data_IF_517247481279
#
_entry.id   IF_517247481279
#
_cell.length_a   1.000
_cell.length_b   1.000
_cell.length_c   1.000
_cell.angle_alpha   90.00
_cell.angle_beta   90.00
_cell.angle_gamma   90.00
#
_symmetry.space_group_name_H-M   'P 1'
#
loop_
_entity.id
_entity.type
_entity.pdbx_description
1 polymer ?
#
# COMPACT_ATOMS: atom_id res chain seq x y z
N UNK A 1 -6.29 -16.62 -10.79
CA UNK A 1 -6.84 -15.89 -11.84
C UNK A 1 -7.75 -14.79 -11.29
N UNK A 2 -6.89 -13.43 -11.80
CA UNK A 2 -7.75 -11.82 -11.65
C UNK A 2 -9.25 -12.48 -11.55
N UNK A 3 -9.47 -11.39 -10.91
CA UNK A 3 -11.15 -11.53 -10.66
C UNK A 3 -11.18 -10.00 -11.75
N UNK A 4 -12.19 -10.44 -12.84
CA UNK A 4 -12.61 -9.43 -14.11
C UNK A 4 -14.00 -9.00 -13.60
N UNK A 5 -13.49 -7.43 -13.57
CA UNK A 5 -15.34 -6.90 -13.24
C UNK A 5 -15.98 -7.20 -14.72
N UNK A 6 -17.13 -6.84 -14.80
CA UNK A 6 -18.43 -7.31 -15.64
C UNK A 6 -18.50 -6.00 -16.63
N UNK A 7 -18.10 -4.87 -15.74
CA UNK A 7 -17.83 -3.48 -16.83
C UNK A 7 -19.41 -3.08 -17.10
N UNK A 8 -20.39 -3.06 -16.65
CA UNK A 8 -21.54 -3.08 -17.00
C UNK A 8 -22.32 -1.53 -16.51
N UNK A 9 -23.14 -0.75 -17.36
CA UNK A 9 -23.37 0.10 -17.07
C UNK A 9 -25.03 -0.09 -16.34
N UNK A 10 -25.33 0.93 -15.23
CA UNK A 10 -26.35 0.81 -14.31
C UNK A 10 -27.09 1.95 -14.41
N UNK A 11 -28.62 2.38 -14.21
CA UNK A 11 -29.05 3.18 -13.99
C UNK A 11 -28.91 3.86 -12.47
N UNK A 12 -29.03 5.30 -12.41
CA UNK A 12 -29.32 5.87 -10.86
C UNK A 12 -30.19 4.77 -10.17
N UNK A 13 -31.35 4.60 -10.78
CA UNK A 13 -32.20 4.33 -10.10
C UNK A 13 -32.23 2.33 -9.72
N UNK A 14 -31.46 1.74 -10.68
CA UNK A 14 -31.09 0.29 -10.38
C UNK A 14 -29.89 -0.06 -9.53
N UNK A 15 -29.16 1.18 -9.13
CA UNK A 15 -27.65 1.33 -8.79
C UNK A 15 -28.28 1.50 -6.94
N UNK A 16 -29.16 2.51 -6.85
CA UNK A 16 -30.00 2.88 -5.42
C UNK A 16 -30.83 1.82 -5.14
N UNK A 17 -31.92 1.29 -5.76
CA UNK A 17 -32.42 0.33 -5.62
C UNK A 17 -31.29 -1.03 -5.06
N UNK A 18 -30.54 -1.28 -5.97
CA UNK A 18 -29.75 -2.76 -5.45
C UNK A 18 -28.94 -2.52 -3.99
N UNK A 19 -28.55 -0.85 -3.82
CA UNK A 19 -27.87 -0.46 -2.48
C UNK A 19 -29.49 -0.55 -1.38
N UNK A 20 -30.62 -0.50 -1.45
CA UNK A 20 -31.59 0.14 -0.76
C UNK A 20 -32.08 -1.68 -0.19
N UNK A 21 -31.10 -2.58 -0.24
CA UNK A 21 -31.23 -4.12 -0.03
C UNK A 21 -29.67 -4.86 0.53
N UNK A 22 -29.69 -5.31 1.23
CA UNK A 22 -28.76 -5.87 1.96
C UNK A 22 -28.92 -7.84 1.68
N UNK A 23 -27.91 -8.21 1.74
CA UNK A 23 -28.01 -9.69 2.15
C UNK A 23 -27.81 -9.95 3.15
N UNK A 24 -28.41 -10.18 4.09
CA UNK A 24 -28.62 -11.61 5.39
C UNK A 24 -27.16 -12.42 5.48
N UNK A 25 -26.60 -12.55 6.21
CA UNK A 25 -25.60 -13.48 6.10
C UNK A 25 -25.89 -14.66 7.78
N UNK A 26 -25.24 -15.97 7.84
CA UNK A 26 -26.22 -16.66 8.85
C UNK A 26 -25.59 -16.13 10.49
N UNK A 27 -24.48 -16.04 10.27
CA UNK A 27 -23.94 -15.76 11.81
C UNK A 27 -24.60 -14.51 12.43
N UNK A 28 -24.70 -14.58 13.57
CA UNK A 28 -24.58 -12.96 14.32
C UNK A 28 -23.50 -12.09 14.51
N UNK A 29 -24.03 -11.01 14.58
CA UNK A 29 -22.78 -9.61 15.29
C UNK A 29 -21.71 -10.01 16.13
N UNK A 30 -21.74 -10.79 17.02
CA UNK A 30 -20.84 -11.50 17.94
C UNK A 30 -20.20 -12.51 17.16
N UNK A 31 -20.50 -13.22 16.92
CA UNK A 31 -19.70 -14.47 15.87
C UNK A 31 -19.07 -13.88 15.16
N UNK A 32 -19.20 -12.77 14.37
CA UNK A 32 -18.67 -12.25 12.88
C UNK A 32 -17.52 -11.49 13.49
N UNK A 33 -17.72 -10.87 14.67
CA UNK A 33 -16.54 -10.31 15.14
C UNK A 33 -15.24 -10.94 15.93
N UNK A 34 -15.76 -12.18 16.38
CA UNK A 34 -14.67 -13.22 17.12
C UNK A 34 -14.25 -13.77 15.57
N UNK A 35 -14.35 -14.38 14.45
CA UNK A 35 -13.75 -14.38 13.80
C UNK A 35 -12.63 -14.39 12.74
N UNK A 36 -11.37 -14.83 12.47
CA UNK A 36 -10.68 -14.60 12.03
C UNK A 36 -10.80 -13.22 10.73
N UNK A 37 -9.77 -12.21 10.78
CA UNK A 37 -9.97 -11.29 9.26
C UNK A 37 -10.47 -11.97 7.79
N UNK A 38 -9.62 -13.01 7.50
CA UNK A 38 -9.74 -13.54 6.51
C UNK A 38 -11.00 -14.06 6.14
N UNK A 39 -11.36 -14.99 7.32
CA UNK A 39 -13.42 -15.51 7.52
C UNK A 39 -14.40 -14.45 7.21
N UNK A 40 -13.76 -13.42 8.04
CA UNK A 40 -14.80 -11.96 7.40
C UNK A 40 -14.94 -11.37 6.72
N UNK A 41 -13.64 -11.30 6.07
CA UNK A 41 -13.49 -10.80 4.05
C UNK A 41 -14.19 -11.70 3.41
N UNK A 42 -14.33 -13.33 3.72
CA UNK A 42 -14.70 -14.13 3.01
C UNK A 42 -16.58 -14.00 2.94
N UNK A 43 -17.10 -14.03 4.10
CA UNK A 43 -18.41 -13.95 5.10
C UNK A 43 -18.95 -12.36 4.02
N UNK A 44 -18.67 -11.33 4.50
CA UNK A 44 -19.34 -10.32 3.59
C UNK A 44 -18.41 -9.88 2.37
N UNK A 45 -17.97 -10.53 1.13
CA UNK A 45 -17.77 -10.55 -0.19
C UNK A 45 -18.55 -11.31 -0.48
N UNK A 46 -20.23 -10.65 -0.88
CA UNK A 46 -21.26 -10.71 -1.77
C UNK A 46 -21.57 -10.03 -2.98
N UNK A 47 -19.92 -9.41 -3.32
CA UNK A 47 -19.83 -8.97 -4.89
C UNK A 47 -19.43 -7.01 -4.16
N UNK A 48 -18.79 -6.77 -5.27
CA UNK A 48 -18.73 -5.05 -4.79
C UNK A 48 -18.63 -4.29 -6.14
N UNK A 49 -18.58 -3.10 -6.45
CA UNK A 49 -18.79 -2.47 -7.11
C UNK A 49 -17.05 -1.02 -7.11
N UNK A 50 -16.75 -0.83 -8.63
CA UNK A 50 -15.89 0.72 -8.22
C UNK A 50 -16.30 1.57 -8.60
N UNK A 51 -17.65 1.70 -9.52
CA UNK A 51 -18.53 2.68 -9.53
C UNK A 51 -17.35 4.17 -10.64
N UNK A 52 -16.90 3.42 -11.47
CA UNK A 52 -16.17 3.82 -12.29
C UNK A 52 -15.51 2.55 -13.95
N UNK A 53 -14.94 3.39 -15.13
CA UNK A 53 -14.85 3.06 -15.78
C UNK A 53 -13.04 1.87 -15.69
N UNK A 54 -13.11 0.65 -16.10
CA UNK A 54 -11.58 0.09 -15.81
C UNK A 54 -11.34 -0.88 -17.14
N UNK A 55 -10.29 -0.48 -17.25
CA UNK A 55 -9.53 -0.42 -18.48
C UNK A 55 -8.87 -2.52 -18.50
N UNK A 56 -9.65 -2.97 -19.65
CA UNK A 56 -9.90 -4.76 -19.38
C UNK A 56 -10.36 -4.96 -18.21
N UNK A 57 -11.45 -4.73 -17.18
CA UNK A 57 -12.18 -4.94 -16.74
C UNK A 57 -11.72 -5.31 -14.81
N UNK A 58 -10.27 -4.71 -14.72
CA UNK A 58 -9.17 -5.38 -13.76
C UNK A 58 -9.14 -4.03 -12.70
N UNK A 59 -8.54 -4.73 -11.39
CA UNK A 59 -8.95 -3.50 -10.53
C UNK A 59 -7.38 -3.21 -9.91
N UNK A 60 -6.33 -2.56 -11.07
CA UNK A 60 -5.57 -2.37 -10.19
C UNK A 60 -5.15 -0.94 -10.47
N UNK A 61 -4.12 -0.30 -9.95
CA UNK A 61 -3.97 0.93 -9.71
C UNK A 61 -4.01 2.04 -11.08
N UNK A 62 -3.07 1.26 -12.17
CA UNK A 62 -2.96 1.40 -13.07
C UNK A 62 -3.94 1.43 -14.40
N UNK A 63 -4.87 0.43 -14.14
CA UNK A 63 -6.00 -0.18 -14.84
C UNK A 63 -7.27 0.69 -14.44
N UNK A 64 -7.55 1.76 -13.60
CA UNK A 64 -8.36 3.17 -13.23
C UNK A 64 -8.75 4.27 -14.54
N UNK A 65 -9.78 4.21 -15.41
CA UNK A 65 -9.75 5.40 -15.96
C UNK A 65 -10.34 6.80 -15.95
N UNK A 66 -11.62 6.05 -15.07
CA UNK A 66 -12.31 6.99 -14.60
C UNK A 66 -12.94 6.72 -13.09
N UNK A 67 -13.59 7.70 -12.27
CA UNK A 67 -14.79 7.41 -11.23
C UNK A 67 -16.05 8.15 -11.74
N UNK A 68 -17.05 7.96 -11.54
CA UNK A 68 -18.08 8.52 -11.65
C UNK A 68 -18.52 8.95 -10.47
N UNK A 69 -18.38 8.52 -9.41
CA UNK A 69 -18.83 9.40 -8.04
C UNK A 69 -17.60 9.14 -7.08
N UNK A 70 -17.45 10.02 -6.20
CA UNK A 70 -16.64 9.69 -5.13
C UNK A 70 -17.26 8.67 -4.41
N UNK A 71 -16.58 7.27 -3.56
CA UNK A 71 -17.18 6.71 -2.45
C UNK A 71 -15.51 7.08 -1.11
N UNK A 72 -16.42 7.15 -0.03
CA UNK A 72 -15.96 7.14 1.55
C UNK A 72 -16.48 6.00 1.98
N UNK A 73 -15.65 5.10 2.53
CA UNK A 73 -15.34 4.41 3.95
C UNK A 73 -15.51 5.06 4.99
N UNK A 74 -16.41 5.23 5.60
CA UNK A 74 -16.78 5.62 7.30
C UNK A 74 -16.63 4.69 8.39
N UNK A 75 -15.47 4.95 8.64
CA UNK A 75 -15.05 3.23 9.45
C UNK A 75 -15.29 3.54 10.94
N UNK A 76 -15.31 5.13 11.13
CA UNK A 76 -15.38 6.09 12.45
C UNK A 76 -16.64 6.89 12.42
N UNK A 77 -17.45 6.62 11.87
CA UNK A 77 -19.06 7.55 11.96
C UNK A 77 -19.27 7.68 13.80
N UNK A 78 -19.78 8.67 13.51
CA UNK A 78 -20.66 9.20 15.16
C UNK A 78 -22.17 9.09 15.22
N UNK A 79 -22.76 8.45 16.60
CA UNK A 79 -24.20 8.71 16.58
C UNK A 79 -24.77 9.51 16.21
N UNK A 80 -25.84 9.46 15.29
CA UNK A 80 -26.37 10.99 14.35
C UNK A 80 -26.01 11.56 13.40
N UNK A 81 -24.78 10.75 12.77
CA UNK A 81 -23.86 11.72 11.57
C UNK A 81 -24.77 11.23 10.11
N UNK A 82 -25.93 10.33 10.23
CA UNK A 82 -26.87 10.59 9.03
C UNK A 82 -27.34 11.94 8.91
N UNK A 83 -28.12 11.91 10.22
CA UNK A 83 -29.01 13.34 10.23
C UNK A 83 -28.09 15.11 9.74
N UNK A 84 -26.77 14.48 10.67
CA UNK A 84 -25.22 15.69 10.23
C UNK A 84 -25.40 15.51 8.91
N UNK A 85 -25.42 14.91 8.33
CA UNK A 85 -25.45 14.77 6.74
C UNK A 85 -25.81 15.61 5.80
N UNK A 86 -27.37 15.07 6.41
CA UNK A 86 -29.08 15.56 5.66
C UNK A 86 -28.65 16.60 6.38
N UNK A 87 -28.41 17.43 7.51
CA UNK A 87 -28.75 18.54 7.73
C UNK A 87 -27.63 19.78 7.53
N UNK A 88 -26.52 19.46 7.23
CA UNK A 88 -25.23 20.16 6.87
C UNK A 88 -24.60 20.30 5.62
N UNK A 89 -25.22 19.19 4.85
CA UNK A 89 -24.44 19.35 3.06
C UNK A 89 -25.69 19.17 1.91
N UNK A 90 -25.25 20.46 1.38
CA UNK A 90 -26.09 20.04 0.00
C UNK A 90 -25.50 19.33 -1.06
N UNK A 91 -25.40 18.26 -0.65
CA UNK A 91 -24.88 17.07 -1.52
C UNK A 91 -25.65 15.73 -1.83
N UNK A 92 -25.77 15.30 -3.20
CA UNK A 92 -26.75 14.29 -3.34
C UNK A 92 -25.68 12.81 -3.03
N UNK A 93 -26.20 12.20 -2.16
CA UNK A 93 -25.66 11.15 -1.64
C UNK A 93 -26.24 10.10 -1.31
N UNK A 94 -25.39 9.00 -1.58
CA UNK A 94 -26.24 7.58 -1.05
C UNK A 94 -25.70 7.19 0.51
N UNK A 95 -26.14 6.36 1.29
CA UNK A 95 -25.22 6.28 2.74
C UNK A 95 -25.87 5.11 2.81
N UNK A 96 -25.06 4.09 2.99
CA UNK A 96 -25.33 2.23 3.38
C UNK A 96 -24.88 2.06 4.18
N UNK A 97 -25.00 1.08 5.30
CA UNK A 97 -24.20 0.34 6.48
C UNK A 97 -23.04 -0.81 5.80
N UNK A 98 -21.78 -0.69 6.49
CA UNK A 98 -21.06 -1.70 6.17
C UNK A 98 -21.64 -2.91 7.18
N UNK A 99 -20.83 -3.83 6.91
CA UNK A 99 -20.99 -5.50 7.69
C UNK A 99 -21.05 -5.30 9.43
N UNK A 100 -20.07 -4.11 9.32
CA UNK A 100 -19.74 -3.75 11.09
C UNK A 100 -20.34 -3.05 11.49
N UNK A 101 -21.37 -2.22 11.27
CA UNK A 101 -22.26 -1.34 11.82
C UNK A 101 -22.95 -1.66 12.97
N UNK A 102 -23.05 -0.64 13.91
CA UNK A 102 -24.07 -0.97 15.38
C UNK A 102 -24.55 0.19 15.16
N UNK A 103 -25.79 0.65 15.77
CA UNK A 103 -26.04 2.00 15.92
C UNK A 103 -25.28 2.95 16.75
N UNK A 104 -24.55 2.64 17.52
CA UNK A 104 -23.64 3.46 18.40
C UNK A 104 -21.97 3.74 17.50
N UNK A 105 -21.88 3.07 16.62
CA UNK A 105 -20.78 2.74 16.18
C UNK A 105 -20.99 2.84 14.97
N UNK A 106 -21.85 3.66 13.84
CA UNK A 106 -21.84 3.90 12.80
C UNK A 106 -20.75 3.48 12.09
N UNK A 107 -20.69 2.86 11.28
CA UNK A 107 -19.80 2.41 10.19
C UNK A 107 -20.45 2.15 8.56
N UNK A 108 -20.18 3.30 7.93
CA UNK A 108 -21.03 3.76 6.77
C UNK A 108 -20.05 3.72 5.01
N UNK A 109 -20.78 3.66 4.27
CA UNK A 109 -20.38 4.19 3.14
C UNK A 109 -21.31 5.26 2.34
N UNK A 110 -20.55 6.24 2.20
CA UNK A 110 -21.23 7.49 1.77
C UNK A 110 -20.69 7.23 0.03
N UNK A 111 -21.91 7.43 -0.74
CA UNK A 111 -21.43 7.88 -2.68
C UNK A 111 -22.02 9.42 -2.75
N UNK A 112 -21.53 9.87 -3.27
CA UNK A 112 -21.29 11.50 -3.67
C UNK A 112 -21.15 11.35 -5.06
N UNK A 113 -22.32 11.91 -5.33
CA UNK A 113 -22.20 12.01 -6.80
C UNK A 113 -22.00 12.86 -7.46
N UNK A 114 -21.40 13.16 -8.46
CA UNK A 114 -20.71 14.27 -9.39
C UNK A 114 -21.31 14.40 -10.87
N UNK A 115 -21.01 15.65 -11.40
CA UNK A 115 -21.53 16.54 -12.43
C UNK A 115 -20.76 15.36 -13.57
N UNK A 116 -19.52 15.25 -13.56
CA UNK A 116 -18.73 14.22 -14.27
C UNK A 116 -17.54 13.27 -14.27
N UNK A 117 -17.35 12.66 -14.83
CA UNK A 117 -16.37 11.83 -14.45
C UNK A 117 -14.91 12.61 -14.13
N UNK A 118 -14.36 11.91 -13.71
CA UNK A 118 -12.78 12.22 -12.51
C UNK A 118 -12.43 11.40 -13.11
N UNK A 119 -10.68 11.68 -13.21
CA UNK A 119 -9.56 11.06 -13.73
C UNK A 119 -8.95 10.03 -12.01
N UNK A 120 -8.50 9.59 -12.23
CA UNK A 120 -7.54 8.92 -11.05
C UNK A 120 -6.60 9.99 -9.89
N UNK A 121 -6.17 10.74 -10.28
CA UNK A 121 -5.94 12.01 -9.88
C UNK A 121 -6.85 12.86 -9.13
N UNK A 122 -7.52 13.21 -9.90
CA UNK A 122 -9.13 14.03 -9.39
C UNK A 122 -9.37 13.50 -8.52
N UNK A 123 -9.99 12.45 -8.56
CA UNK A 123 -10.61 11.84 -7.64
C UNK A 123 -9.51 11.54 -6.24
N UNK A 124 -8.45 11.43 -6.17
CA UNK A 124 -7.46 11.46 -5.01
C UNK A 124 -7.78 13.14 -4.16
N UNK A 125 -7.58 13.96 -5.00
CA UNK A 125 -7.96 15.49 -4.29
C UNK A 125 -9.35 16.03 -4.13
N UNK A 126 -10.50 15.53 -5.07
CA UNK A 126 -11.90 15.31 -4.53
C UNK A 126 -12.27 15.12 -3.42
N UNK A 127 -11.57 13.58 -3.40
CA UNK A 127 -12.27 13.13 -2.25
C UNK A 127 -11.87 13.26 -0.74
N UNK A 128 -10.76 13.61 -0.96
CA UNK A 128 -10.28 14.50 0.30
C UNK A 128 -10.55 15.97 0.96
N UNK A 129 -10.95 16.43 -0.49
CA UNK A 129 -11.50 17.63 -0.05
C UNK A 129 -12.76 17.53 0.60
N UNK A 130 -13.59 16.84 -0.11
CA UNK A 130 -15.16 16.27 0.18
C UNK A 130 -14.43 15.77 1.89
N UNK A 131 -14.37 14.83 2.14
CA UNK A 131 -13.83 14.04 3.61
C UNK A 131 -13.00 15.19 4.54
N UNK A 132 -12.88 16.60 4.00
CA UNK A 132 -12.06 17.50 4.96
C UNK A 132 -13.53 18.32 5.66
N UNK A 133 -14.41 18.05 4.83
CA UNK A 133 -15.90 18.93 4.70
C UNK A 133 -16.44 18.55 5.63
N UNK A 134 -16.61 16.83 5.42
CA UNK A 134 -17.44 16.10 6.54
C UNK A 134 -16.44 16.04 7.96
N UNK A 135 -15.10 15.51 7.60
CA UNK A 135 -14.93 15.74 8.88
C UNK A 135 -13.44 14.47 8.49
N UNK A 136 -12.21 14.76 7.98
CA UNK A 136 -11.60 13.49 7.57
C UNK A 136 -11.04 12.09 8.51
N UNK A 137 -10.84 12.71 9.88
CA UNK A 137 -10.40 12.06 10.94
C UNK A 137 -12.07 10.82 10.92
N UNK A 138 -12.78 10.77 9.96
CA UNK A 138 -14.39 10.11 10.04
C UNK A 138 -14.00 8.36 9.10
N UNK A 139 -13.00 8.49 8.16
CA UNK A 139 -12.99 8.05 6.94
C UNK A 139 -11.71 6.86 7.16
N UNK A 140 -11.58 5.87 6.63
CA UNK A 140 -10.48 4.79 6.62
C UNK A 140 -9.56 5.78 5.65
N UNK A 141 -8.37 5.45 5.90
CA UNK A 141 -6.88 6.42 5.14
C UNK A 141 -6.96 5.55 4.03
N UNK A 142 -7.64 4.73 3.27
CA UNK A 142 -7.58 3.69 2.05
C UNK A 142 -8.57 3.96 0.75
N UNK A 143 -9.73 5.31 1.70
CA UNK A 143 -10.74 5.11 0.98
C UNK A 143 -10.80 5.92 -0.46
N UNK A 144 -9.43 6.93 -0.40
CA UNK A 144 -8.91 8.17 -1.41
C UNK A 144 -8.64 7.22 -2.55
N UNK A 145 -8.20 5.72 -2.74
CA UNK A 145 -7.46 5.20 -3.79
C UNK A 145 -8.82 5.09 -4.92
N UNK A 146 -8.41 5.36 -5.92
CA UNK A 146 -9.32 5.17 -7.28
C UNK A 146 -9.46 3.84 -7.52
N UNK A 147 -8.79 2.92 -7.06
CA UNK A 147 -8.94 0.96 -7.70
C UNK A 147 -9.77 0.87 -6.33
N UNK A 148 -9.94 1.22 -5.39
CA UNK A 148 -10.85 0.90 -4.11
C UNK A 148 -12.16 0.41 -4.45
N UNK A 149 -11.99 -0.53 -3.90
CA UNK A 149 -13.56 -1.36 -4.42
C UNK A 149 -14.34 -1.25 -2.71
N UNK A 150 -15.92 -1.00 -3.34
CA UNK A 150 -16.85 -1.04 -2.57
C UNK A 150 -17.64 -2.19 -2.19
N UNK A 151 -17.61 -2.61 -1.33
CA UNK A 151 -18.26 -4.51 -1.12
C UNK A 151 -20.41 -3.99 -1.22
N UNK A 152 -20.98 -4.46 -2.12
CA UNK A 152 -22.50 -4.59 -1.56
C UNK A 152 -22.96 -4.96 -0.04
N UNK A 153 -24.18 -4.16 0.03
CA UNK A 153 -24.17 -4.40 1.46
C UNK A 153 -24.46 -5.49 1.77
N UNK A 154 -23.67 -6.34 3.07
CA UNK A 154 -24.38 -7.70 3.28
C UNK A 154 -24.32 -7.12 5.16
N UNK A 155 -25.49 -7.63 5.98
CA UNK A 155 -25.38 -7.64 7.17
C UNK A 155 -25.74 -9.12 8.19
N UNK A 156 -25.16 -9.00 9.22
CA UNK A 156 -25.30 -10.41 10.05
C UNK A 156 -26.55 -10.86 10.24
N UNK A 157 -27.09 -11.77 10.46
CA UNK A 157 -28.21 -12.22 11.08
C UNK A 157 -28.93 -11.61 11.54
N UNK A 158 -28.84 -11.11 12.43
CA UNK A 158 -29.09 -9.92 14.17
C UNK A 158 -28.63 -8.90 13.80
N UNK A 159 -27.93 -8.10 12.72
CA UNK A 159 -27.41 -6.68 12.44
C UNK A 159 -28.09 -5.67 11.82
N UNK A 160 -28.32 -4.85 12.24
CA UNK A 160 -28.86 -3.75 11.52
C UNK A 160 -28.02 -3.11 10.13
N UNK A 161 -29.18 -2.95 9.11
CA UNK A 161 -29.51 -2.54 7.81
C UNK A 161 -29.63 -0.76 7.96
N UNK A 162 -28.44 -0.32 7.90
CA UNK A 162 -28.91 1.30 7.37
C UNK A 162 -28.78 1.71 5.92
N UNK A 163 -29.88 2.12 5.12
CA UNK A 163 -29.55 2.66 4.11
C UNK A 163 -30.31 3.79 3.94
N UNK A 164 -29.88 5.30 3.62
CA UNK A 164 -30.49 6.10 3.26
C UNK A 164 -29.89 6.91 2.25
N UNK A 165 -31.44 7.64 1.41
CA UNK A 165 -30.50 8.44 0.17
C UNK A 165 -31.10 10.18 0.88
N UNK A 166 -30.02 10.94 0.47
CA UNK A 166 -30.02 12.37 1.04
C UNK A 166 -30.04 13.29 -0.22
N UNK A 167 -31.29 14.14 -0.79
CA UNK A 167 -31.17 14.85 -1.47
C UNK A 167 -30.10 16.04 -1.35
N UNK A 168 -29.87 16.42 -2.50
CA UNK A 168 -28.83 17.60 -2.69
C UNK A 168 -28.61 17.48 -4.51
N UNK A 169 -27.62 18.59 -4.13
CA UNK A 169 -27.03 18.61 -5.65
C UNK A 169 -25.85 18.09 -6.09
N UNK A 170 -25.33 17.47 -6.76
CA UNK A 170 -24.90 16.89 -8.02
C UNK A 170 -23.32 17.97 -7.78
N UNK A 171 -22.18 16.86 -6.86
CA UNK A 171 -21.20 17.96 -6.81
C UNK A 171 -20.00 18.50 -8.41
N UNK A 172 -20.15 19.39 -8.41
CA UNK A 172 -18.99 19.94 -9.14
C UNK A 172 -17.21 19.70 -9.15
N UNK A 173 -16.61 18.64 -9.53
CA UNK A 173 -15.30 18.47 -8.95
C UNK A 173 -14.47 19.79 -9.38
N UNK A 174 -14.53 20.24 -10.40
CA UNK A 174 -14.13 21.60 -10.71
C UNK A 174 -13.74 22.48 -10.02
N UNK A 175 -15.20 23.19 -9.36
CA UNK A 175 -15.37 23.82 -7.84
C UNK A 175 -14.53 22.83 -6.71
N UNK A 176 -14.37 22.05 -6.54
CA UNK A 176 -13.89 20.96 -5.57
C UNK A 176 -12.30 21.30 -5.59
N UNK A 177 -11.79 21.13 -6.67
CA UNK A 177 -10.56 21.35 -7.61
C UNK A 177 -9.97 23.04 -7.47
N UNK A 178 -10.52 23.82 -7.59
CA UNK A 178 -10.69 25.28 -7.50
C UNK A 178 -10.34 25.91 -6.46
N UNK A 179 -11.02 24.76 -5.12
CA UNK A 179 -9.99 25.08 -3.46
C UNK A 179 -8.90 24.91 -3.19
N UNK A 180 -8.02 24.48 -4.07
CA UNK A 180 -6.88 24.76 -4.01
C UNK A 180 -5.77 25.56 -4.45
N UNK A 181 -5.01 25.79 -3.82
CA UNK A 181 -4.30 26.49 -4.37
C UNK A 181 -3.56 25.90 -6.01
N UNK A 182 -2.93 24.82 -5.41
CA UNK A 182 -2.37 23.67 -6.80
C UNK A 182 -2.93 22.74 -6.11
N UNK A 183 -4.39 21.47 -7.02
CA UNK A 183 -4.69 20.49 -6.28
C UNK A 183 -3.81 19.19 -7.21
N UNK A 184 -3.04 19.53 -7.69
CA UNK A 184 -1.63 18.42 -8.44
C UNK A 184 -0.86 18.71 -6.84
N UNK A 185 -0.69 19.57 -6.33
CA UNK A 185 0.21 19.24 -4.90
C UNK A 185 -0.29 18.29 -3.84
N UNK A 186 0.17 16.86 -4.21
CA UNK A 186 -0.15 16.20 -3.02
C UNK A 186 0.08 16.11 -1.62
N UNK A 187 0.97 17.15 -1.29
CA UNK A 187 1.38 17.35 0.04
C UNK A 187 0.62 18.30 0.84
N UNK A 188 0.11 19.06 -0.39
CA UNK A 188 -1.25 20.07 -0.23
C UNK A 188 -2.69 19.86 0.39
N UNK A 189 -3.24 18.27 0.09
CA UNK A 189 -4.34 17.43 0.16
C UNK A 189 -4.21 17.42 1.47
N UNK A 190 -6.04 17.44 2.37
CA UNK A 190 -6.37 17.09 3.57
C UNK A 190 -5.56 15.41 3.80
N UNK A 191 -5.06 15.31 4.78
CA UNK A 191 -4.81 13.78 5.53
C UNK A 191 -5.31 13.80 7.22
N UNK A 192 -5.54 12.97 7.45
CA UNK A 192 -5.98 12.15 8.81
C UNK A 192 -4.78 12.45 9.58
N UNK A 193 -4.66 12.44 11.05
CA UNK A 193 -3.61 12.65 11.70
C UNK A 193 -3.00 11.16 11.79
N UNK A 194 -4.06 9.69 11.69
CA UNK A 194 -3.06 8.41 11.53
C UNK A 194 -2.70 8.17 10.46
N UNK A 195 -2.35 9.38 9.01
CA UNK A 195 -1.68 8.72 8.29
C UNK A 195 -0.01 8.96 8.23
N UNK A 196 0.12 9.93 9.18
CA UNK A 196 1.66 10.09 9.92
C UNK A 196 2.13 9.41 10.82
N UNK A 197 1.13 8.76 11.50
CA UNK A 197 1.27 7.70 12.82
C UNK A 197 1.43 6.61 11.83
N UNK A 198 0.74 6.59 10.79
CA UNK A 198 1.16 4.75 10.51
C UNK A 198 2.87 4.69 9.56
N UNK A 199 3.15 5.74 8.82
CA UNK A 199 4.57 5.74 8.64
C UNK A 199 5.43 5.66 9.74
N UNK A 200 5.29 6.54 10.71
CA UNK A 200 6.51 6.58 11.92
C UNK A 200 6.68 5.34 12.17
N UNK A 201 5.10 4.49 12.32
CA UNK A 201 5.13 2.87 12.96
C UNK A 201 5.67 2.14 12.02
N UNK A 202 5.65 2.33 10.76
CA UNK A 202 6.21 0.93 9.73
C UNK A 202 8.09 1.52 9.36
N UNK A 203 8.39 2.79 9.74
CA UNK A 203 9.82 2.75 9.90
C UNK A 203 9.89 2.04 11.34
N UNK A 204 9.65 2.21 12.24
CA UNK A 204 9.79 1.74 13.73
C UNK A 204 9.81 -0.07 13.55
N UNK A 205 9.21 -0.50 12.76
CA UNK A 205 8.48 -2.13 12.66
C UNK A 205 10.07 -2.50 11.80
N UNK A 206 10.39 -1.66 10.53
CA UNK A 206 11.73 -1.98 10.14
C UNK A 206 12.34 -2.48 10.59
N UNK A 207 13.57 -3.13 10.39
CA UNK A 207 14.89 -3.51 10.73
C UNK A 207 16.00 -2.34 9.70
N UNK A 208 16.12 -1.39 10.78
CA UNK A 208 17.32 -0.35 9.81
C UNK A 208 18.08 -1.21 8.69
N UNK A 209 17.72 -0.44 7.17
CA UNK A 209 18.33 -0.99 6.09
C UNK A 209 20.35 -1.28 6.47
N UNK A 210 20.48 -0.43 6.75
CA UNK A 210 21.95 -0.88 6.95
C UNK A 210 22.64 -1.36 7.62
N UNK A 211 21.51 -2.31 8.84
CA UNK A 211 22.33 -2.89 9.65
C UNK A 211 21.87 -4.28 9.10
N UNK A 212 21.19 -4.68 7.72
CA UNK A 212 20.80 -5.89 7.36
C UNK A 212 22.06 -7.11 6.56
N UNK A 213 22.28 -8.19 6.65
CA UNK A 213 23.49 -8.70 6.42
C UNK A 213 23.27 -8.79 4.74
N UNK A 214 24.53 -9.52 3.86
CA UNK A 214 24.57 -9.79 2.75
C UNK A 214 24.05 -9.07 2.23
N UNK A 215 23.56 -9.20 0.50
CA UNK A 215 23.21 -8.89 -0.62
C UNK A 215 22.33 -7.32 -0.43
N UNK A 216 21.16 -7.89 0.33
CA UNK A 216 20.12 -6.07 0.44
C UNK A 216 20.77 -5.48 1.39
N UNK A 217 21.80 -5.39 2.78
CA UNK A 217 21.81 -4.99 3.64
C UNK A 217 23.76 -3.74 2.37
N UNK A 218 24.10 -4.59 1.70
CA UNK A 218 25.69 -4.35 0.48
C UNK A 218 24.80 -3.29 -0.04
N UNK A 219 23.91 -3.39 -0.92
CA UNK A 219 22.40 -1.96 -1.59
C UNK A 219 22.81 -0.99 -0.71
N UNK A 220 21.87 -1.37 0.73
CA UNK A 220 20.98 -0.41 0.97
C UNK A 220 22.48 0.70 1.59
N UNK A 221 24.07 0.27 1.61
CA UNK A 221 25.16 0.72 2.16
C UNK A 221 25.76 1.45 1.22
N UNK A 222 25.67 0.61 0.00
CA UNK A 222 26.08 1.75 -1.10
C UNK A 222 25.42 2.79 -1.81
N UNK A 223 24.18 2.69 -1.81
CA UNK A 223 23.17 3.57 -2.18
C UNK A 223 22.55 3.86 -1.07
N UNK A 224 22.19 5.71 -1.35
CA UNK A 224 20.89 5.90 -0.11
C UNK A 224 19.66 5.95 -1.32
N UNK A 225 18.25 5.75 -0.32
CA UNK A 225 17.33 5.76 -1.58
C UNK A 225 17.72 6.76 -2.53
N UNK A 226 18.16 8.26 -2.33
CA UNK A 226 17.51 9.06 -3.54
C UNK A 226 18.87 8.82 -4.49
N UNK A 227 19.90 8.17 -4.16
CA UNK A 227 20.90 8.01 -5.24
C UNK A 227 20.24 6.60 -5.43
N UNK A 228 19.62 5.95 -5.32
CA UNK A 228 19.29 4.68 -6.30
C UNK A 228 18.09 4.97 -6.68
N UNK A 229 17.30 6.03 -6.53
CA UNK A 229 16.44 6.64 -7.21
C UNK A 229 16.65 7.01 -8.82
N UNK A 230 18.07 7.97 -8.34
CA UNK A 230 18.34 8.41 -9.49
C UNK A 230 19.02 7.67 -10.64
N UNK A 231 19.89 7.00 -10.09
CA UNK A 231 20.76 5.92 -10.48
C UNK A 231 19.87 4.65 -11.11
N UNK A 232 19.14 4.32 -10.63
CA UNK A 232 17.98 3.36 -11.27
C UNK A 232 16.96 3.22 -11.91
N UNK A 233 16.37 4.17 -11.28
CA UNK A 233 14.73 4.62 -11.63
C UNK A 233 14.45 6.05 -11.96
N UNK A 234 15.53 7.02 -12.85
CA UNK A 234 15.16 8.44 -13.01
C UNK A 234 13.91 9.01 -13.95
N UNK A 235 13.57 7.42 -14.80
CA UNK A 235 11.95 7.70 -15.72
C UNK A 235 11.10 7.51 -14.57
N UNK A 236 11.23 7.19 -13.31
CA UNK A 236 10.00 6.76 -12.49
C UNK A 236 10.01 8.22 -11.83
N UNK A 237 10.67 8.65 -10.69
CA UNK A 237 10.60 9.67 -10.02
C UNK A 237 11.37 10.52 -10.36
N UNK A 238 11.21 11.66 -10.12
CA UNK A 238 11.50 13.39 -10.08
C UNK A 238 11.85 13.54 -9.06
N UNK A 239 13.34 14.33 -8.89
CA UNK A 239 12.94 15.44 -7.67
C UNK A 239 11.82 16.43 -8.36
N UNK A 240 11.34 16.75 -7.24
CA UNK A 240 9.75 17.57 -6.97
C UNK A 240 10.11 19.34 -7.04
N UNK A 241 9.62 19.62 -7.42
CA UNK A 241 10.17 21.27 -8.51
C UNK A 241 9.11 21.93 -7.03
N UNK A 242 8.04 21.72 -6.71
CA UNK A 242 6.86 22.02 -6.03
C UNK A 242 7.56 22.10 -4.70
N UNK A 243 8.38 20.77 -3.59
CA UNK A 243 9.18 20.84 -2.16
C UNK A 243 10.16 20.23 -2.79
N UNK A 244 11.65 21.07 -2.07
CA UNK A 244 12.72 20.22 -1.72
C UNK A 244 13.14 18.74 -1.09
N UNK A 245 13.48 17.87 -1.56
CA UNK A 245 13.42 16.67 -0.96
C UNK A 245 12.33 15.80 -0.53
N UNK A 246 11.08 15.95 -1.94
CA UNK A 246 10.00 15.18 -2.65
C UNK A 246 10.78 14.31 -3.65
N UNK A 247 9.75 13.31 -4.34
CA UNK A 247 9.80 13.43 -5.63
C UNK A 247 8.56 13.18 -6.00
N UNK A 248 7.98 13.76 -7.61
CA UNK A 248 7.65 13.71 -8.32
C UNK A 248 7.29 11.78 -8.75
N UNK A 249 5.79 11.51 -8.96
CA UNK A 249 5.92 10.25 -9.84
C UNK A 249 5.39 10.60 -11.07
N UNK A 250 6.53 10.08 -11.97
CA UNK A 250 6.37 10.74 -13.34
C UNK A 250 5.06 10.48 -14.14
N UNK A 251 4.70 9.27 -14.32
CA UNK A 251 3.10 8.91 -14.78
C UNK A 251 2.12 9.74 -14.38
N UNK A 252 2.04 10.19 -13.24
CA UNK A 252 0.93 10.99 -12.73
C UNK A 252 0.84 12.27 -12.86
N UNK A 253 -0.42 13.11 -13.15
CA UNK A 253 -0.55 14.35 -13.73
C UNK A 253 -0.01 15.23 -11.93
N UNK A 254 -0.05 14.58 -10.72
CA UNK A 254 0.22 15.00 -9.40
C UNK A 254 1.34 15.18 -9.06
N UNK A 255 1.90 16.03 -8.34
CA UNK A 255 3.48 16.46 -7.87
C UNK A 255 3.71 15.96 -6.43
N UNK A 256 4.78 15.88 -5.97
CA UNK A 256 5.14 16.12 -4.73
C UNK A 256 4.81 14.71 -3.21
N UNK A 257 4.10 13.93 -4.11
CA UNK A 257 3.53 12.49 -3.65
C UNK A 257 4.65 11.45 -2.83
N UNK A 258 5.88 11.37 -3.39
CA UNK A 258 6.88 10.76 -2.64
C UNK A 258 8.24 11.20 -1.92
N UNK A 259 7.61 10.49 -0.86
CA UNK A 259 8.26 11.28 0.70
C UNK A 259 9.44 10.51 0.77
N UNK A 260 10.78 11.15 1.18
CA UNK A 260 12.14 11.03 1.79
C UNK A 260 11.99 10.64 3.26
N UNK A 261 12.75 9.64 3.63
CA UNK A 261 12.65 9.60 5.47
C UNK A 261 14.28 8.95 5.93
N UNK A 262 14.65 10.28 5.79
CA UNK A 262 16.40 10.12 6.47
C UNK A 262 17.36 9.85 5.38
N UNK A 263 17.27 9.45 4.02
CA UNK A 263 17.79 8.75 3.02
C UNK A 263 17.81 7.67 2.90
N UNK A 264 17.02 6.89 3.85
CA UNK A 264 16.96 5.32 4.46
C UNK A 264 15.81 4.61 3.65
N UNK A 265 14.60 5.52 3.69
CA UNK A 265 13.38 5.11 2.97
C UNK A 265 12.48 6.25 2.31
N UNK A 266 11.66 5.63 1.46
CA UNK A 266 10.56 6.41 0.63
C UNK A 266 9.34 5.96 0.76
N UNK A 267 8.57 6.70 0.72
CA UNK A 267 7.02 6.10 0.96
C UNK A 267 6.75 7.52 -0.15
N UNK A 268 5.54 6.46 -1.17
CA UNK A 268 4.20 7.22 -2.13
C UNK A 268 2.93 7.20 -1.45
N UNK A 269 2.30 8.31 -1.85
CA UNK A 269 1.30 8.46 -1.66
C UNK A 269 0.35 8.87 -2.91
N UNK A 270 1.20 8.59 -4.26
CA UNK A 270 0.45 8.94 -5.04
C UNK A 270 -0.53 7.54 -6.09
N UNK A 271 -2.06 7.82 -5.60
CA UNK A 271 -2.92 6.74 -5.38
C UNK A 271 -2.39 5.41 -7.05
N UNK A 272 -2.03 6.32 -8.10
CA UNK A 272 -1.83 5.20 -8.94
C UNK A 272 -0.65 4.77 -9.49
N UNK A 273 0.50 4.96 -8.37
CA UNK A 273 1.86 4.59 -8.11
C UNK A 273 1.41 3.00 -7.48
N UNK A 274 2.01 1.80 -8.12
CA UNK A 274 2.20 0.21 -7.93
C UNK A 274 3.06 0.06 -6.59
N UNK A 275 3.70 1.50 -6.03
CA UNK A 275 4.22 1.61 -4.43
C UNK A 275 3.46 2.35 -3.71
N UNK A 276 2.51 2.94 -3.99
CA UNK A 276 2.05 3.80 -2.69
C UNK A 276 1.71 3.14 -1.94
N UNK A 277 1.65 3.32 -0.65
CA UNK A 277 1.17 3.44 0.88
C UNK A 277 2.61 2.13 1.19
N UNK A 278 3.30 1.90 0.54
CA UNK A 278 4.80 1.61 0.99
C UNK A 278 5.53 2.03 1.15
N UNK A 279 5.95 1.45 2.62
CA UNK A 279 7.78 2.00 2.94
C UNK A 279 8.74 1.28 2.48
N UNK A 280 9.69 1.89 1.66
CA UNK A 280 10.65 1.14 0.48
C UNK A 280 11.87 2.00 1.43
N UNK A 281 12.66 1.16 1.35
CA UNK A 281 14.67 1.25 1.14
C UNK A 281 15.11 1.03 -0.30
N UNK A 282 16.07 1.47 -0.38
CA UNK A 282 16.81 1.40 -1.59
C UNK A 282 16.83 0.35 -2.38
N UNK A 283 16.80 -0.86 -1.80
CA UNK A 283 16.74 -2.07 -2.56
C UNK A 283 15.29 -2.46 -3.27
N UNK A 284 14.45 -2.09 -2.42
CA UNK A 284 13.22 -2.37 -2.32
C UNK A 284 12.46 -1.20 -3.53
N UNK A 285 12.84 -0.22 -3.29
CA UNK A 285 11.95 0.80 -4.65
C UNK A 285 12.29 0.80 -5.87
N UNK A 286 14.05 0.14 -5.93
CA UNK A 286 14.39 -0.31 -7.38
C UNK A 286 13.54 -1.43 -7.92
N UNK A 287 13.35 -2.48 -6.43
CA UNK A 287 12.88 -4.06 -7.24
C UNK A 287 11.78 -3.93 -7.62
N UNK A 288 10.80 -3.08 -6.67
CA UNK A 288 8.91 -3.10 -6.90
C UNK A 288 8.45 -1.94 -8.30
N UNK A 289 9.74 -1.25 -8.48
CA UNK A 289 9.39 -0.30 -9.99
C UNK A 289 10.35 -1.19 -11.11
N UNK A 290 11.08 -1.90 -11.21
CA UNK A 290 12.06 -2.60 -11.68
C UNK A 290 11.59 -4.14 -12.27
N UNK A 291 11.33 -4.38 -11.43
CA UNK A 291 11.02 -6.06 -11.60
C UNK A 291 9.69 -6.45 -11.06
N UNK A 292 8.94 -5.56 -10.42
CA UNK A 292 7.38 -5.73 -9.85
C UNK A 292 6.57 -6.46 -10.88
N UNK A 293 6.69 -6.02 -12.08
CA UNK A 293 5.89 -6.86 -12.60
C UNK A 293 5.69 -8.35 -12.81
N UNK A 294 7.08 -8.84 -12.84
CA UNK A 294 7.59 -10.22 -12.39
C UNK A 294 6.46 -10.87 -11.81
N UNK A 295 6.38 -10.24 -10.92
CA UNK A 295 5.27 -11.09 -9.29
C UNK A 295 3.90 -11.26 -9.86
N UNK A 296 3.10 -10.72 -10.95
CA UNK A 296 1.93 -11.14 -11.49
C UNK A 296 1.44 -12.44 -11.55
N UNK A 297 2.12 -13.23 -11.69
CA UNK A 297 1.69 -14.73 -11.31
C UNK A 297 2.08 -15.75 -9.74
N UNK A 298 2.84 -14.63 -8.88
CA UNK A 298 2.76 -14.77 -7.55
C UNK A 298 1.79 -15.29 -6.65
N UNK A 299 1.54 -16.40 -6.00
CA UNK A 299 0.24 -17.04 -4.90
C UNK A 299 0.37 -15.70 -4.05
N UNK A 300 -1.04 -15.25 -3.66
CA UNK A 300 -1.00 -14.34 -2.42
C UNK A 300 -0.43 -14.53 -1.68
N UNK A 301 0.08 -13.90 -0.84
CA UNK A 301 0.60 -14.41 0.12
C UNK A 301 2.22 -14.89 0.36
N UNK A 302 2.55 -14.91 -1.23
CA UNK A 302 3.81 -15.46 -0.94
C UNK A 302 5.20 -14.63 -0.34
N UNK A 303 5.69 -15.16 0.77
CA UNK A 303 6.96 -14.76 1.14
C UNK A 303 7.83 -13.44 0.14
N UNK A 304 7.95 -12.47 0.95
CA UNK A 304 8.82 -11.16 -0.26
C UNK A 304 10.20 -11.68 -0.71
N UNK A 305 11.12 -12.48 0.22
CA UNK A 305 12.36 -13.29 -0.46
C UNK A 305 11.82 -14.14 -1.42
N UNK A 306 10.67 -14.76 -1.85
CA UNK A 306 10.53 -15.99 -2.70
C UNK A 306 10.01 -15.48 -3.72
N UNK A 307 9.76 -14.21 -4.02
CA UNK A 307 9.07 -13.43 -5.07
C UNK A 307 10.07 -13.45 -6.51
N UNK A 308 9.86 -13.62 -7.67
CA UNK A 308 10.34 -13.46 -8.88
C UNK A 308 11.00 -12.29 -8.70
N UNK A 309 10.37 -11.36 -8.95
CA UNK A 309 10.80 -9.84 -8.51
C UNK A 309 12.17 -9.41 -7.64
N UNK A 310 12.00 -10.07 -6.46
CA UNK A 310 13.19 -10.40 -5.39
C UNK A 310 14.75 -10.92 -6.07
N UNK A 311 14.65 -12.33 -6.39
CA UNK A 311 15.29 -13.00 -7.81
C UNK A 311 15.91 -11.97 -8.75
N UNK A 312 14.98 -11.42 -9.26
CA UNK A 312 15.54 -10.69 -9.70
C UNK A 312 16.59 -9.35 -9.71
N UNK A 313 15.99 -8.64 -8.66
CA UNK A 313 16.71 -7.95 -8.25
C UNK A 313 18.42 -8.17 -7.69
N UNK A 314 18.24 -9.44 -6.59
CA UNK A 314 19.69 -10.00 -5.85
C UNK A 314 20.26 -10.31 -7.93
N UNK A 315 20.01 -10.87 -8.74
CA UNK A 315 21.28 -10.97 -9.58
C UNK A 315 21.62 -9.50 -10.21
N UNK A 316 20.27 -8.76 -10.13
CA UNK A 316 20.62 -6.82 -10.77
C UNK A 316 21.53 -6.42 -9.72
N UNK A 317 21.40 -6.77 -8.03
CA UNK A 317 22.72 -5.63 -7.25
C UNK A 317 23.50 -6.77 -7.39
N UNK A 318 23.97 -7.49 -7.46
CA UNK A 318 25.00 -8.43 -7.59
C UNK A 318 25.58 -8.56 -9.10
N UNK A 319 25.31 -8.23 -9.54
CA UNK A 319 26.23 -7.02 -11.00
C UNK A 319 26.65 -6.04 -10.59
N UNK A 320 26.00 -5.59 -10.16
CA UNK A 320 26.40 -3.64 -10.00
C UNK A 320 28.20 -3.66 -9.22
N UNK A 321 28.81 -2.80 -9.64
CA UNK A 321 30.28 -2.81 -9.59
C UNK A 321 30.39 -2.53 -8.04
N UNK A 322 29.73 -1.44 -7.66
CA UNK A 322 29.45 -0.71 -6.28
C UNK A 322 29.63 -1.62 -5.17
N UNK A 323 28.34 -1.94 -5.61
CA UNK A 323 27.66 -3.28 -4.33
C UNK A 323 28.80 -4.73 -4.57
N UNK A 324 29.72 -4.98 -5.25
CA UNK A 324 30.51 -5.78 -5.30
C UNK A 324 31.98 -4.99 -4.56
N UNK A 325 32.09 -4.26 -4.79
CA UNK A 325 33.22 -3.64 -3.95
C UNK A 325 32.94 -2.91 -2.69
N UNK A 326 31.62 -2.90 -1.99
CA UNK A 326 31.34 -2.93 -0.72
C UNK A 326 31.38 -4.18 -0.02
N UNK A 327 30.77 -4.95 -0.62
CA UNK A 327 30.84 -6.76 -0.29
C UNK A 327 31.94 -7.54 0.13
N UNK A 328 33.25 -6.82 -1.10
CA UNK A 328 34.79 -7.25 -1.18
C UNK A 328 35.22 -6.60 0.51
N UNK A 329 35.03 -5.17 0.03
CA UNK A 329 35.34 -4.52 1.90
C UNK A 329 35.01 -4.79 2.75
N UNK A 330 33.72 -4.80 2.93
CA UNK A 330 33.18 -5.68 4.12
C UNK A 330 33.72 -7.23 4.59
N UNK A 331 33.75 -7.78 4.04
CA UNK A 331 34.24 -9.17 3.91
C UNK A 331 35.90 -9.35 4.54
N UNK A 332 36.71 -7.99 4.00
CA UNK A 332 37.96 -7.68 4.34
C UNK A 332 37.84 -7.34 5.37
N UNK A 333 37.45 -6.74 6.01
CA UNK A 333 37.35 -5.91 7.19
C UNK A 333 36.86 -7.38 8.36
N UNK A 334 35.85 -7.96 8.07
CA UNK A 334 35.20 -9.17 8.50
C UNK A 334 36.91 -10.30 9.30
N UNK A 335 37.47 -10.36 7.85
CA UNK A 335 38.70 -11.31 7.94
C UNK A 335 39.60 -10.98 8.55
N UNK A 336 39.78 -9.39 8.86
CA UNK A 336 40.65 -8.73 9.78
C UNK A 336 40.22 -8.51 11.11
N UNK A 337 39.56 -8.14 11.28
CA UNK A 337 38.54 -8.24 12.62
C UNK A 337 38.86 -9.89 13.28
N UNK A 338 38.35 -10.98 12.73
CA UNK A 338 38.77 -11.95 13.12
C UNK A 338 40.32 -12.44 13.40
N UNK A 339 41.05 -12.49 12.13
CA UNK A 339 42.65 -12.52 12.91
C UNK A 339 43.34 -11.58 13.24
N UNK A 340 42.58 -10.54 13.69
CA UNK A 340 43.18 -9.71 14.97
C UNK A 340 42.74 -9.87 15.93
N UNK A 341 41.56 -10.74 16.24
CA UNK A 341 41.10 -11.05 17.85
C UNK A 341 41.76 -12.47 18.65
N UNK A 342 42.54 -13.14 17.49
CA UNK A 342 43.37 -14.41 18.29
C UNK A 342 45.18 -13.46 18.34
N UNK A 343 45.04 -12.82 19.54
CA UNK A 343 46.11 -12.83 20.46
C UNK A 343 45.71 -13.84 21.23
N UNK A 344 45.29 -14.94 20.88
CA UNK A 344 44.96 -16.17 22.13
C UNK A 344 46.65 -16.54 22.23
N UNK A 345 47.88 -16.04 23.23
CA UNK A 345 49.06 -17.03 23.07
C UNK A 345 49.13 -18.50 22.99
N UNK A 346 47.88 -19.71 23.47
CA UNK A 346 47.54 -20.46 23.27
C UNK A 346 47.09 -21.21 21.88
N UNK A 347 47.37 -20.80 21.08
CA UNK A 347 46.70 -21.42 19.81
C UNK A 347 47.83 -22.47 19.57
N UNK A 348 49.46 -22.53 20.00
CA UNK A 348 50.24 -23.74 19.85
C UNK A 348 49.55 -25.06 20.61
N UNK A 349 49.04 -24.31 21.91
CA UNK A 349 48.73 -26.31 22.25
C UNK A 349 47.51 -26.69 21.91
N UNK A 350 46.57 -25.63 21.60
CA UNK A 350 45.54 -26.51 20.24
C UNK A 350 45.66 -27.19 19.43
N UNK A 351 46.77 -26.55 18.47
CA UNK A 351 47.55 -27.56 17.99
C UNK A 351 47.96 -28.84 17.74
N UNK A 352 47.88 -28.83 18.84
CA UNK A 352 49.36 -30.30 19.48
C UNK A 352 48.86 -31.70 20.16
N UNK A 353 47.59 -31.55 19.93
CA UNK A 353 45.99 -31.96 20.25
C UNK A 353 45.39 -33.47 19.40
N UNK A 354 46.00 -33.32 17.90
CA UNK A 354 45.19 -33.84 16.84
C UNK A 354 46.54 -34.93 16.33
N UNK A 355 47.48 -35.27 16.96
CA UNK A 355 48.21 -36.37 16.60
C UNK A 355 47.71 -37.83 16.86
N UNK A 356 47.17 -38.19 16.96
CA UNK A 356 46.41 -39.39 17.12
C UNK A 356 45.56 -40.35 15.98
N UNK A 357 45.38 -39.69 15.17
CA UNK A 357 44.89 -40.09 13.71
C UNK A 357 45.66 -40.25 12.66
N UNK A 358 46.86 -40.37 12.90
CA UNK A 358 47.74 -40.59 11.59
C UNK A 358 48.87 -42.17 11.87
N UNK A 359 47.88 -42.65 12.07
CA UNK A 359 48.50 -44.34 12.04
C UNK A 359 47.56 -44.94 11.31
N UNK A 360 46.83 -45.19 9.92
CA UNK A 360 46.52 -46.24 9.49
C UNK A 360 45.88 -45.86 7.91
N UNK A 361 47.05 -46.21 7.20
CA UNK A 361 47.18 -45.76 5.70
C UNK A 361 48.68 -46.13 5.22
N UNK A 362 48.72 -47.55 4.69
CA UNK A 362 48.95 -48.20 3.64
C UNK A 362 49.13 -49.76 3.73
N UNK A 363 48.67 -50.01 2.57
CA UNK A 363 49.29 -51.11 1.80
C UNK A 363 47.95 -52.46 1.59
N UNK A 364 47.03 -52.91 0.70
CA UNK A 364 47.26 -53.93 0.52
C UNK A 364 46.26 -54.00 -1.13
N UNK A 365 47.27 -54.12 -1.93
CA UNK A 365 46.64 -54.69 -3.43
C UNK A 365 47.36 -55.57 -3.73
N UNK A 366 47.30 -56.93 -4.32
CA UNK A 366 47.08 -57.79 -5.26
C UNK A 366 47.99 -58.89 -4.48
N UNK A 367 47.04 -60.18 -4.33
CA UNK A 367 46.84 -61.12 -5.15
C UNK A 367 45.28 -62.07 -5.05
#
# INVERSE_FOLDING_TARGET
>A
MDKKFNCTDMTYEDFVSRLSKTKYTAETMEQYRKMPKGQQDNIKDVGGFVLGKLKGGRRKKDCVISRSAITLDMDYGTQGIIDELEMFFDMKMVVYSTHKHTPEKPRLRIIIFLTRDVTPDEYGAVSRMLASDIGIELFDDSTYEPSRLMYWPSTSSDGEYMFQEIEGNEVDPDEVLSRYKDWHDVSAWPVSNRQSSIVQRDIKKQADPLSKDGLIGAFNRTYTVTQAIDKFIPDVYRHSRAIPGRYDYIPADSAAGVVVYDDLFVYSHHATDPCCGKLMNAFDVVRLHKFGDKDARAAEGTEPGKLPSFKAMQDFASADEEVKNTLARERQELAVQEFSAETDEDWQNKLALDRREISRIHCRTLH
#
